data_IF_694130640501
#
_entry.id   IF_694130640501
#
_cell.length_a   1.000
_cell.length_b   1.000
_cell.length_c   1.000
_cell.angle_alpha   90.00
_cell.angle_beta   90.00
_cell.angle_gamma   90.00
#
_symmetry.space_group_name_H-M   'P 1'
#
loop_
_entity.id
_entity.type
_entity.pdbx_description
1 polymer ?
#
# COMPACT_ATOMS: atom_id res chain seq x y z
N UNK A 1 -15.85 27.49 18.18
CA UNK A 1 -15.16 28.12 17.77
C UNK A 1 -14.42 28.18 16.27
N UNK A 2 -14.04 29.17 15.63
CA UNK A 2 -13.97 29.12 14.41
C UNK A 2 -12.22 28.45 14.70
N UNK A 3 -12.33 27.08 14.11
CA UNK A 3 -10.95 26.76 13.96
C UNK A 3 -9.94 27.37 13.75
N UNK A 4 -8.78 27.54 14.49
CA UNK A 4 -7.80 28.66 13.73
C UNK A 4 -6.65 27.76 12.69
N UNK A 5 -6.14 28.18 12.19
CA UNK A 5 -5.14 27.54 10.87
C UNK A 5 -4.04 26.87 11.80
N UNK A 6 -3.39 27.63 12.53
CA UNK A 6 -2.37 27.31 13.75
C UNK A 6 -2.32 25.96 14.40
N UNK A 7 -3.60 25.58 14.65
CA UNK A 7 -4.26 24.42 15.48
C UNK A 7 -4.40 23.77 14.99
N UNK A 8 -4.76 23.97 13.47
CA UNK A 8 -5.40 22.91 12.35
C UNK A 8 -4.22 22.50 11.67
N UNK A 9 -3.04 23.42 11.31
CA UNK A 9 -1.97 22.73 11.24
C UNK A 9 -1.06 21.69 11.85
N UNK A 10 -1.10 21.99 13.28
CA UNK A 10 -0.59 21.34 14.26
C UNK A 10 -0.89 20.01 14.46
N UNK A 11 -2.41 19.53 14.61
CA UNK A 11 -3.31 18.60 14.33
C UNK A 11 -2.82 17.85 13.27
N UNK A 12 -2.74 18.12 11.98
CA UNK A 12 -2.64 17.50 10.90
C UNK A 12 -1.07 17.06 10.99
N UNK A 13 0.05 17.50 11.31
CA UNK A 13 1.11 17.52 12.13
C UNK A 13 1.40 16.12 12.74
N UNK A 14 0.71 16.63 14.07
CA UNK A 14 0.33 14.77 15.27
C UNK A 14 -0.16 13.71 14.48
N UNK A 15 -0.90 14.15 13.57
CA UNK A 15 -1.86 12.95 13.17
C UNK A 15 -0.53 11.98 11.91
N UNK A 16 0.07 13.18 11.12
CA UNK A 16 0.93 12.76 10.30
C UNK A 16 2.07 11.58 11.12
N UNK A 17 2.39 12.46 12.10
CA UNK A 17 3.55 11.53 12.66
C UNK A 17 3.07 10.26 13.54
N UNK A 18 1.85 10.21 14.11
CA UNK A 18 1.22 8.82 14.35
C UNK A 18 0.78 7.88 13.12
N UNK A 19 0.75 8.31 12.12
CA UNK A 19 0.40 7.43 10.85
C UNK A 19 1.71 6.78 10.47
N UNK A 20 3.33 7.59 10.49
CA UNK A 20 4.19 7.20 10.49
C UNK A 20 4.67 6.50 11.87
N UNK A 21 4.45 5.77 13.03
CA UNK A 21 4.49 5.05 13.68
C UNK A 21 3.81 4.01 13.68
N UNK A 22 2.47 4.43 13.16
CA UNK A 22 1.39 3.15 12.97
C UNK A 22 2.19 2.28 11.40
N UNK A 23 2.63 2.88 10.60
CA UNK A 23 3.46 2.22 9.13
C UNK A 23 4.82 1.49 10.03
N UNK A 24 5.12 1.92 11.02
CA UNK A 24 6.20 1.46 11.38
C UNK A 24 5.85 -0.05 12.42
N UNK A 25 4.86 0.36 13.23
CA UNK A 25 4.52 -1.44 13.96
C UNK A 25 3.36 -2.12 13.44
N UNK A 26 3.39 -1.62 11.50
CA UNK A 26 2.75 -2.45 10.99
C UNK A 26 1.10 -2.66 11.79
N UNK A 27 0.82 -1.56 12.29
CA UNK A 27 -0.90 -1.32 12.96
C UNK A 27 -2.28 -0.40 11.54
N UNK A 28 -2.33 -1.83 11.13
CA UNK A 28 -3.70 -1.44 10.14
C UNK A 28 -5.18 -1.13 9.85
N UNK A 29 -5.14 -0.93 11.84
CA UNK A 29 -6.52 -0.34 12.47
C UNK A 29 -6.29 1.26 12.80
N UNK A 30 -5.20 1.31 12.75
CA UNK A 30 -4.54 2.83 13.40
C UNK A 30 -4.13 3.77 12.31
N UNK A 31 -3.43 3.01 11.29
CA UNK A 31 -3.33 3.79 9.84
C UNK A 31 -4.86 3.58 9.59
N UNK A 32 -5.60 2.85 8.86
CA UNK A 32 -6.93 3.35 8.57
C UNK A 32 -7.70 4.56 9.65
N UNK A 33 -7.91 4.48 11.05
CA UNK A 33 -8.00 5.64 11.79
C UNK A 33 -7.46 7.05 11.21
N UNK A 34 -6.11 6.97 11.24
CA UNK A 34 -4.86 7.94 11.03
C UNK A 34 -5.22 8.65 9.82
N UNK A 35 -5.65 7.49 8.59
CA UNK A 35 -6.30 8.32 7.46
C UNK A 35 -7.26 9.06 7.23
N UNK A 36 -8.28 8.61 8.11
CA UNK A 36 -9.64 9.14 7.88
C UNK A 36 -9.25 10.68 8.92
N UNK A 37 -8.59 10.66 10.15
CA UNK A 37 -8.52 11.81 11.21
C UNK A 37 -7.82 12.88 9.86
N UNK A 38 -6.80 12.83 9.44
CA UNK A 38 -6.09 13.17 8.32
C UNK A 38 -7.03 13.71 7.02
N UNK A 39 -7.46 13.07 6.60
CA UNK A 39 -8.55 13.69 5.31
C UNK A 39 -9.68 14.57 6.24
N UNK A 40 -10.21 14.75 7.46
CA UNK A 40 -11.18 15.28 8.07
C UNK A 40 -10.44 16.65 7.90
N UNK A 41 -9.13 16.48 9.14
CA UNK A 41 -8.01 17.64 9.18
C UNK A 41 -7.78 18.37 7.92
N UNK A 42 -7.87 17.69 6.80
CA UNK A 42 -7.23 18.40 5.77
C UNK A 42 -8.20 19.18 4.80
N UNK A 43 -9.63 18.65 4.68
CA UNK A 43 -10.68 19.30 4.50
C UNK A 43 -11.19 20.30 5.24
N UNK A 44 -10.71 20.55 6.72
CA UNK A 44 -11.22 21.60 7.67
C UNK A 44 -10.45 22.76 6.96
N UNK A 45 -8.81 22.41 7.09
CA UNK A 45 -7.74 23.27 5.88
C UNK A 45 -8.15 24.13 5.16
N UNK A 46 -8.73 23.50 4.36
CA UNK A 46 -9.51 23.51 2.86
C UNK A 46 -10.50 24.93 3.11
N UNK A 47 -11.45 24.57 4.19
CA UNK A 47 -12.68 25.03 4.45
C UNK A 47 -11.79 27.12 4.95
N UNK A 48 -10.64 26.28 5.75
CA UNK A 48 -10.49 27.50 6.28
C UNK A 48 -9.39 28.31 5.57
N UNK A 49 -8.78 27.69 4.25
CA UNK A 49 -8.02 28.86 3.59
C UNK A 49 -8.96 29.48 2.58
N UNK A 50 -9.87 29.01 2.27
CA UNK A 50 -11.49 29.83 1.52
C UNK A 50 -11.79 30.55 2.01
N UNK A 51 -12.08 30.38 3.45
CA UNK A 51 -12.56 31.54 4.74
C UNK A 51 -11.14 32.61 4.60
N UNK A 52 -10.04 32.65 4.46
CA UNK A 52 -8.74 33.46 4.72
C UNK A 52 -8.12 33.19 4.19
N UNK A 53 -7.27 33.77 2.96
CA UNK A 53 -5.64 33.49 2.93
C UNK A 53 -4.81 33.20 4.13
N UNK A 54 -4.30 32.45 3.89
CA UNK A 54 -3.01 31.61 4.56
C UNK A 54 -1.93 32.15 4.66
N UNK A 55 -1.02 32.62 5.84
CA UNK A 55 -0.19 33.45 5.67
C UNK A 55 1.22 32.66 5.00
N UNK A 56 2.32 33.31 4.72
CA UNK A 56 3.64 32.80 4.17
C UNK A 56 3.58 31.76 5.11
N UNK A 57 3.91 31.64 6.67
CA UNK A 57 3.95 31.00 7.18
C UNK A 57 3.63 29.55 7.33
N UNK A 58 2.35 29.92 6.80
CA UNK A 58 0.88 28.22 7.24
C UNK A 58 1.77 27.83 5.41
N UNK A 59 1.53 28.47 4.51
CA UNK A 59 1.90 27.74 3.60
C UNK A 59 3.37 27.38 3.25
N UNK A 60 4.59 27.59 3.91
CA UNK A 60 5.58 26.77 4.15
C UNK A 60 5.20 25.67 5.13
N UNK A 61 4.79 25.69 6.26
CA UNK A 61 4.04 23.74 6.67
C UNK A 61 3.32 23.11 6.13
N UNK A 62 2.23 24.03 5.46
CA UNK A 62 1.95 23.06 3.86
C UNK A 62 2.73 22.28 3.30
N UNK A 63 3.25 23.27 2.45
CA UNK A 63 4.57 22.46 2.20
C UNK A 63 5.41 21.26 2.79
N UNK A 64 5.87 21.70 3.94
CA UNK A 64 6.39 20.60 4.49
C UNK A 64 5.67 19.26 4.94
N UNK A 65 4.73 19.26 4.85
CA UNK A 65 3.71 18.24 5.67
C UNK A 65 3.40 17.70 3.87
N UNK A 66 3.12 18.61 2.51
CA UNK A 66 3.17 17.39 1.24
C UNK A 66 4.23 16.54 1.13
N UNK A 67 5.64 17.08 1.62
CA UNK A 67 6.69 16.20 1.65
C UNK A 67 7.09 15.31 2.32
N UNK A 68 6.50 15.18 3.73
CA UNK A 68 6.46 14.24 4.21
C UNK A 68 5.20 12.83 4.25
N UNK A 69 4.49 13.47 3.53
CA UNK A 69 3.00 12.64 2.92
C UNK A 69 3.73 11.78 1.62
N UNK A 70 4.70 12.32 1.17
CA UNK A 70 5.43 11.88 -0.02
C UNK A 70 6.26 10.88 0.48
N UNK A 71 6.76 11.27 1.61
CA UNK A 71 7.63 9.81 2.10
C UNK A 71 7.04 8.76 2.71
N UNK A 72 6.01 9.17 3.27
CA UNK A 72 5.04 8.38 4.10
C UNK A 72 4.58 7.44 2.64
N UNK A 73 3.92 7.81 1.36
CA UNK A 73 3.74 7.33 0.12
C UNK A 73 4.47 5.99 -0.41
N UNK A 74 5.51 6.59 -0.32
CA UNK A 74 7.01 5.95 -1.00
C UNK A 74 6.92 4.60 0.64
N UNK A 75 7.33 4.94 1.58
CA UNK A 75 7.19 4.05 2.33
C UNK A 75 5.71 2.56 2.43
N UNK A 76 4.87 3.35 2.20
CA UNK A 76 3.62 2.16 1.93
C UNK A 76 3.81 1.72 0.75
N UNK A 77 4.35 2.04 -0.38
CA UNK A 77 4.53 1.39 -1.89
C UNK A 77 5.85 -0.06 -1.48
N UNK A 78 6.97 0.71 -0.87
CA UNK A 78 7.87 -0.88 -0.56
C UNK A 78 6.86 -1.87 0.35
N UNK A 79 6.18 -1.13 1.53
CA UNK A 79 5.86 -2.19 2.15
C UNK A 79 4.71 -3.09 1.44
N UNK A 80 4.17 -2.68 0.41
CA UNK A 80 3.09 -3.14 -0.18
C UNK A 80 3.51 -4.20 -1.37
N UNK A 81 4.89 -3.89 -1.87
CA UNK A 81 6.20 -4.79 -2.77
C UNK A 81 6.63 -5.50 -1.83
N UNK A 82 6.49 -5.77 -0.88
CA UNK A 82 6.90 -6.56 0.03
C UNK A 82 6.32 -7.82 0.60
N UNK A 83 5.04 -7.06 0.65
CA UNK A 83 3.86 -7.72 1.37
C UNK A 83 3.69 -9.10 -0.34
N UNK A 84 3.60 -8.29 -1.35
CA UNK A 84 2.93 -8.94 -2.52
C UNK A 84 4.38 -10.30 -2.78
N UNK A 85 5.63 -9.65 -2.46
CA UNK A 85 6.71 -10.46 -3.02
C UNK A 85 6.40 -12.24 -1.69
N UNK A 86 6.42 -11.72 -0.75
CA UNK A 86 5.77 -12.60 0.25
C UNK A 86 4.72 -13.14 -0.16
N UNK A 87 3.17 -13.44 -0.27
CA UNK A 87 1.91 -13.55 -0.91
C UNK A 87 2.15 -14.65 -2.13
N UNK A 88 3.47 -14.05 -2.42
CA UNK A 88 3.91 -14.79 -4.49
C UNK A 88 4.72 -16.25 -3.37
N UNK A 89 5.83 -16.23 -2.99
CA UNK A 89 6.47 -17.08 -2.35
C UNK A 89 5.64 -18.13 -1.47
N UNK A 90 4.27 -17.68 -0.88
CA UNK A 90 3.22 -18.94 -0.29
C UNK A 90 2.11 -19.33 -1.34
N UNK A 91 2.24 -18.91 -2.78
CA UNK A 91 1.41 -19.71 -4.05
C UNK A 91 2.32 -20.44 -4.40
N UNK A 92 1.88 -22.11 -3.76
CA UNK A 92 2.68 -22.80 -4.82
C UNK A 92 2.71 -22.51 -6.64
N UNK A 93 4.12 -23.05 -7.21
CA UNK A 93 3.95 -22.48 -8.49
C UNK A 93 2.95 -23.12 -9.14
N UNK A 94 2.10 -22.38 -9.81
CA UNK A 94 1.27 -23.32 -10.93
C UNK A 94 1.90 -23.50 -12.05
N UNK A 95 3.08 -24.47 -11.92
CA UNK A 95 3.65 -25.19 -13.00
C UNK A 95 2.47 -26.27 -13.07
N UNK A 96 2.45 -26.17 -14.52
CA UNK A 96 0.94 -27.22 -15.11
C UNK A 96 1.63 -28.54 -14.80
N UNK A 97 0.25 -28.80 -14.28
CA UNK A 97 1.06 -30.35 -14.13
C UNK A 97 1.25 -31.39 -15.18
N UNK A 98 2.58 -31.95 -15.71
CA UNK A 98 3.55 -32.63 -16.59
C UNK A 98 2.75 -33.86 -16.43
N UNK A 99 2.02 -34.27 -14.78
CA UNK A 99 1.66 -35.57 -14.91
C UNK A 99 0.15 -35.66 -14.15
N UNK A 100 -0.46 -34.89 -15.28
CA UNK A 100 -2.22 -35.63 -14.57
C UNK A 100 -1.83 -36.81 -15.84
N UNK A 101 -3.11 -37.93 -15.22
CA UNK A 101 -2.73 -39.27 -15.62
C UNK A 101 -3.52 -39.04 -17.01
N UNK A 102 -2.60 -39.73 -18.19
CA UNK A 102 -2.84 -39.89 -19.80
C UNK A 102 -4.18 -41.16 -19.48
N UNK A 103 -5.21 -40.86 -18.97
CA UNK A 103 -6.44 -42.28 -18.96
C UNK A 103 -7.21 -41.75 -19.94
N UNK A 104 -6.92 -41.64 -21.22
CA UNK A 104 -8.09 -41.66 -21.69
C UNK A 104 -8.07 -40.85 -23.10
N UNK A 105 -7.69 -40.21 -24.08
CA UNK A 105 -7.80 -40.66 -25.69
C UNK A 105 -7.49 -40.52 -26.64
N UNK A 106 -7.03 -41.74 -27.42
CA UNK A 106 -6.41 -42.02 -28.41
C UNK A 106 -5.89 -41.26 -29.50
N UNK A 107 -4.43 -41.29 -29.84
CA UNK A 107 -4.50 -41.08 -31.19
C UNK A 107 -2.56 -40.47 -31.37
N UNK A 108 -2.11 -41.60 -31.14
CA UNK A 108 -0.34 -41.60 -32.27
C UNK A 108 -0.45 -43.22 -32.36
N UNK A 109 -0.12 -43.59 -34.14
CA UNK A 109 0.22 -44.84 -34.53
C UNK A 109 1.68 -45.01 -34.03
N UNK A 110 2.33 -45.84 -33.26
CA UNK A 110 3.93 -46.36 -34.02
C UNK A 110 5.01 -45.53 -33.20
N UNK A 111 5.42 -46.23 -32.20
CA UNK A 111 7.59 -46.49 -31.64
C UNK A 111 7.53 -47.97 -31.78
N UNK A 112 8.07 -48.82 -32.07
CA UNK A 112 8.38 -50.10 -32.24
C UNK A 112 10.04 -49.98 -31.19
N UNK A 113 10.39 -49.85 -30.55
CA UNK A 113 12.11 -50.01 -29.97
C UNK A 113 11.64 -50.49 -28.39
N UNK A 114 12.08 -51.38 -27.87
CA UNK A 114 13.38 -52.03 -27.85
C UNK A 114 13.28 -53.54 -27.46
N UNK A 115 14.53 -54.15 -28.44
CA UNK A 115 14.54 -55.44 -27.82
C UNK A 115 15.44 -55.89 -26.94
N UNK A 116 15.07 -57.19 -26.18
CA UNK A 116 16.01 -57.20 -25.10
C UNK A 116 16.38 -58.83 -25.64
N UNK A 117 17.68 -59.09 -25.77
CA UNK A 117 18.15 -60.82 -25.52
C UNK A 117 18.86 -61.60 -24.29
N UNK A 118 18.44 -62.26 -23.63
CA UNK A 118 18.69 -62.88 -22.53
C UNK A 118 17.74 -63.98 -22.22
#
# INVERSE_FOLDING_TARGET
MPAQPDTTLSLIEAQLQALQAALLSSDAPALEQGSQRLREAAAALLQLQAAQPLGPTHAARVRALAGQLGQLRDQLARALALTQQQAQSLLPPLDDVTYGPDSGRAGAPGARIYRAPG
#
